data_IF_786705831072
#
_entry.id   IF_786705831072
#
_cell.length_a   1.000
_cell.length_b   1.000
_cell.length_c   1.000
_cell.angle_alpha   90.00
_cell.angle_beta   90.00
_cell.angle_gamma   90.00
#
_symmetry.space_group_name_H-M   'P 1'
#
loop_
_entity.id
_entity.type
_entity.pdbx_description
1 polymer ?
#
# COMPACT_ATOMS: atom_id res chain seq x y z
N UNK A 1 24.49 9.86 -5.07
CA UNK A 1 23.86 8.13 -4.82
C UNK A 1 23.14 8.15 -4.00
N UNK A 2 21.93 7.99 -4.26
CA UNK A 2 20.37 8.21 -2.96
C UNK A 2 20.69 6.67 -2.45
N UNK A 3 20.93 6.80 -0.91
CA UNK A 3 21.47 5.60 -0.14
C UNK A 3 19.81 5.02 -0.39
N UNK A 4 20.06 3.54 -0.57
CA UNK A 4 18.96 2.52 -0.02
C UNK A 4 19.15 2.72 1.43
N UNK A 5 17.58 3.28 2.40
CA UNK A 5 17.99 3.16 3.73
C UNK A 5 17.11 1.36 3.52
N UNK A 6 17.75 0.35 3.34
CA UNK A 6 17.35 -0.57 3.66
C UNK A 6 17.33 -1.27 5.21
N UNK A 7 16.50 -0.65 5.97
CA UNK A 7 16.43 -0.77 7.51
C UNK A 7 14.91 -0.69 7.95
N UNK A 8 14.64 -1.52 8.98
CA UNK A 8 12.91 -1.50 9.15
C UNK A 8 12.78 0.33 9.69
N UNK A 9 11.43 0.38 8.50
CA UNK A 9 11.09 1.69 9.11
C UNK A 9 10.66 1.80 10.51
N UNK A 10 11.04 2.61 11.65
CA UNK A 10 10.03 2.36 13.11
C UNK A 10 8.67 2.81 12.89
N UNK A 11 8.18 2.04 14.20
CA UNK A 11 6.54 2.07 14.79
C UNK A 11 6.64 3.92 14.55
N UNK A 12 7.81 4.55 14.75
CA UNK A 12 7.28 6.12 15.59
C UNK A 12 7.50 6.98 14.30
N UNK A 13 7.81 6.38 13.08
CA UNK A 13 8.21 7.07 12.27
C UNK A 13 6.71 7.46 11.35
N UNK A 14 6.75 9.04 10.94
CA UNK A 14 5.68 9.55 10.89
C UNK A 14 5.31 9.61 9.09
N UNK A 15 4.12 8.91 8.59
CA UNK A 15 3.56 9.49 7.29
C UNK A 15 3.71 10.53 6.95
N UNK A 16 4.02 10.72 5.68
CA UNK A 16 3.70 12.17 5.35
C UNK A 16 3.58 11.88 3.88
N UNK A 17 3.24 13.45 3.06
CA UNK A 17 3.33 13.65 1.90
C UNK A 17 4.32 13.26 0.98
N UNK A 18 4.27 12.21 -0.28
CA UNK A 18 5.15 11.75 -1.00
C UNK A 18 5.60 10.27 -0.76
N UNK A 19 5.31 9.72 0.40
CA UNK A 19 6.14 8.93 1.11
C UNK A 19 5.21 7.56 0.07
N UNK A 20 6.32 6.64 -0.10
CA UNK A 20 5.34 5.17 -0.96
C UNK A 20 5.12 4.32 -0.03
N UNK A 21 4.54 3.92 0.13
CA UNK A 21 3.45 2.76 1.13
C UNK A 21 3.43 1.23 0.29
N UNK A 22 4.01 0.02 0.80
CA UNK A 22 3.61 -0.71 -0.03
C UNK A 22 2.62 -1.74 1.33
N UNK A 23 1.33 -2.17 0.37
CA UNK A 23 0.30 -2.78 1.86
C UNK A 23 0.46 -4.26 0.80
N UNK A 24 0.53 -4.94 1.24
CA UNK A 24 0.57 -6.50 0.97
C UNK A 24 -0.36 -7.22 1.67
N UNK A 25 -1.19 -8.17 1.13
CA UNK A 25 -2.33 -9.10 1.83
C UNK A 25 -1.75 -10.33 1.40
N UNK A 26 -2.16 -11.07 1.91
CA UNK A 26 -1.58 -12.78 2.20
C UNK A 26 -2.81 -13.57 2.74
N UNK A 27 -3.31 -14.75 2.47
CA UNK A 27 -3.61 -15.77 3.31
C UNK A 27 -5.08 -16.56 2.03
N UNK A 28 -5.95 -16.12 2.28
CA UNK A 28 -7.30 -16.21 1.32
C UNK A 28 -7.05 -15.84 -0.11
N UNK A 29 -6.10 -14.07 0.23
CA UNK A 29 -6.09 -13.25 -1.21
C UNK A 29 -4.53 -12.96 -0.81
N UNK A 30 -3.94 -13.35 -2.37
CA UNK A 30 -2.62 -12.84 -2.12
C UNK A 30 -2.60 -11.34 -3.34
N UNK A 31 -2.21 -10.30 -2.45
CA UNK A 31 -2.24 -8.88 -3.12
C UNK A 31 -1.08 -8.49 -2.99
N UNK A 32 -0.70 -6.98 -3.70
CA UNK A 32 0.42 -5.83 -3.45
C UNK A 32 -0.19 -4.93 -3.97
N UNK A 33 -0.22 -3.70 -3.23
CA UNK A 33 -0.86 -2.85 -3.39
C UNK A 33 0.68 -1.59 -3.54
N UNK A 34 1.24 -1.18 -4.59
CA UNK A 34 1.83 0.28 -4.12
C UNK A 34 0.90 1.22 -3.71
N UNK A 35 1.14 2.09 -2.78
CA UNK A 35 0.36 4.05 -2.87
C UNK A 35 1.00 4.84 -2.48
N UNK A 36 0.49 5.83 -2.98
CA UNK A 36 1.35 7.44 -2.85
C UNK A 36 0.81 7.68 -2.10
N UNK A 37 1.31 8.38 -0.86
CA UNK A 37 0.82 9.35 0.41
C UNK A 37 0.41 10.42 -0.54
N UNK A 38 -0.78 11.54 -1.00
CA UNK A 38 -1.26 12.16 -1.41
C UNK A 38 -0.74 13.71 -1.18
N UNK A 39 -0.82 14.87 -1.73
CA UNK A 39 -0.18 15.98 -1.16
C UNK A 39 -0.75 16.49 0.30
N UNK A 40 -1.93 16.56 0.27
CA UNK A 40 -2.94 16.24 1.36
C UNK A 40 -2.92 15.06 2.14
N UNK A 41 -2.03 13.99 2.26
CA UNK A 41 -2.05 13.20 3.07
C UNK A 41 -2.52 12.52 3.11
N UNK A 42 -3.71 11.90 1.94
CA UNK A 42 -4.04 10.63 1.86
C UNK A 42 -3.66 9.47 0.74
N UNK A 43 -4.44 8.33 0.61
CA UNK A 43 -3.96 7.05 -0.16
C UNK A 43 -5.13 6.83 -0.51
N UNK A 44 -5.59 6.08 -1.43
CA UNK A 44 -6.72 5.48 -2.09
C UNK A 44 -5.96 3.75 -2.32
N UNK A 45 -7.02 3.09 -1.53
CA UNK A 45 -6.75 1.72 -1.46
C UNK A 45 -8.11 1.04 -2.56
N UNK A 46 -7.53 0.39 -3.20
CA UNK A 46 -8.58 -0.10 -3.93
C UNK A 46 -9.52 -1.25 -3.25
N UNK A 47 -11.11 -1.17 -3.79
CA UNK A 47 -12.20 -1.81 -2.67
C UNK A 47 -11.99 -0.99 -1.11
N UNK A 48 -11.46 -0.64 -0.55
CA UNK A 48 -11.56 0.22 0.65
C UNK A 48 -11.78 1.78 0.56
N UNK A 49 -11.07 2.53 -0.90
CA UNK A 49 -11.45 3.87 -1.00
C UNK A 49 -10.48 4.35 -0.21
N UNK A 50 -10.85 5.85 -0.19
CA UNK A 50 -9.77 7.06 0.19
C UNK A 50 -9.61 6.92 1.78
N UNK A 51 -8.44 7.28 2.40
CA UNK A 51 -8.05 7.03 3.39
C UNK A 51 -6.92 8.40 4.03
N UNK A 52 -7.13 9.22 4.61
CA UNK A 52 -6.39 10.20 5.15
C UNK A 52 -5.58 9.69 6.10
N UNK A 53 -3.97 9.44 6.16
CA UNK A 53 -2.96 8.80 6.93
C UNK A 53 -1.69 10.26 6.85
N UNK A 54 -2.16 11.32 6.76
CA UNK A 54 -0.86 12.34 6.27
C UNK A 54 -0.65 12.53 8.25
N UNK A 55 0.63 12.42 8.84
CA UNK A 55 0.77 13.22 10.09
C UNK A 55 1.02 12.17 11.28
N UNK A 56 0.22 10.66 11.12
CA UNK A 56 0.36 9.38 11.69
C UNK A 56 1.46 8.99 11.73
N UNK A 57 1.77 8.18 12.78
CA UNK A 57 2.90 7.17 12.98
C UNK A 57 2.61 5.83 12.24
N UNK A 58 3.34 5.25 11.96
CA UNK A 58 2.96 3.50 11.17
C UNK A 58 2.51 2.94 12.31
N UNK A 59 2.92 2.71 13.37
CA UNK A 59 1.84 1.98 14.20
C UNK A 59 0.25 2.41 14.08
N UNK A 60 0.10 3.90 14.37
CA UNK A 60 -1.23 4.30 14.09
C UNK A 60 -1.67 4.08 12.80
N UNK A 61 -0.80 3.43 11.99
CA UNK A 61 -1.08 3.56 10.44
C UNK A 61 -2.03 2.13 10.71
N UNK A 62 -0.80 1.04 11.12
CA UNK A 62 -1.53 -0.24 11.05
C UNK A 62 -2.63 -0.42 11.34
N UNK A 63 -3.50 0.25 13.02
CA UNK A 63 -4.08 0.17 13.32
C UNK A 63 -5.58 0.22 12.75
N UNK A 64 -5.04 1.89 11.87
CA UNK A 64 -6.43 2.50 11.06
C UNK A 64 -6.61 1.30 9.90
N UNK A 65 -5.58 0.96 9.02
CA UNK A 65 -5.91 0.43 8.10
C UNK A 65 -6.31 -1.43 8.45
N UNK A 66 -6.13 -1.99 10.03
CA UNK A 66 -7.03 -3.12 10.32
C UNK A 66 -8.36 -2.87 10.01
N UNK A 67 -8.76 -1.96 11.54
CA UNK A 67 -10.29 -1.30 10.69
C UNK A 67 -10.42 -1.30 9.37
N UNK A 68 -10.34 -0.71 8.67
CA UNK A 68 -10.83 -0.39 7.28
C UNK A 68 -10.38 -1.40 6.13
N UNK A 69 -9.37 -2.09 6.48
CA UNK A 69 -9.35 -3.09 5.31
C UNK A 69 -10.63 -4.31 5.91
N UNK A 70 -10.42 -4.63 7.45
CA UNK A 70 -11.51 -5.27 8.03
C UNK A 70 -12.90 -5.54 7.10
N UNK A 71 -13.69 -4.06 6.78
CA UNK A 71 -14.87 -4.13 6.48
C UNK A 71 -14.83 -4.58 4.61
N UNK A 72 -13.75 -4.70 3.68
CA UNK A 72 -13.69 -4.83 3.28
C UNK A 72 -13.25 -6.19 2.26
N UNK A 73 -11.93 -6.47 3.19
CA UNK A 73 -11.08 -7.89 3.34
C UNK A 73 -12.32 -8.70 4.62
N UNK A 74 -13.25 -9.59 4.17
CA UNK A 74 -13.83 -10.31 4.86
C UNK A 74 -12.67 -11.16 6.25
N UNK A 75 -11.55 -12.07 5.68
CA UNK A 75 -10.93 -12.71 5.53
C UNK A 75 -9.91 -12.17 7.07
N UNK A 76 -9.71 -10.64 6.87
CA UNK A 76 -9.30 -9.87 7.96
C UNK A 76 -9.57 -10.21 9.28
N UNK A 77 -10.99 -10.09 9.15
CA UNK A 77 -11.65 -10.30 10.43
C UNK A 77 -11.67 -11.42 10.57
N UNK A 78 -11.99 -12.64 10.00
CA UNK A 78 -11.61 -14.31 10.02
C UNK A 78 -10.01 -14.60 10.13
N UNK A 79 -9.34 -14.10 10.30
CA UNK A 79 -7.98 -14.06 10.42
C UNK A 79 -7.25 -15.44 9.76
N UNK A 80 -7.94 -15.44 8.12
CA UNK A 80 -7.44 -16.06 6.62
C UNK A 80 -6.87 -15.20 6.42
N UNK A 81 -7.16 -14.14 6.00
CA UNK A 81 -6.19 -12.79 5.18
C UNK A 81 -5.19 -11.68 6.78
N UNK A 82 -3.95 -12.41 6.26
CA UNK A 82 -3.02 -11.35 7.11
C UNK A 82 -2.74 -9.90 6.10
N UNK A 83 -2.53 -8.56 6.36
CA UNK A 83 -1.87 -7.53 5.85
C UNK A 83 -0.70 -7.09 6.59
N UNK A 84 0.47 -6.65 5.66
CA UNK A 84 1.06 -5.99 6.21
C UNK A 84 1.31 -4.82 5.58
N UNK A 85 1.92 -3.29 5.93
CA UNK A 85 2.32 -2.12 5.71
C UNK A 85 3.73 -2.03 6.11
N UNK A 86 4.52 -1.66 4.55
CA UNK A 86 5.77 -0.96 4.91
C UNK A 86 5.95 0.68 3.75
N UNK A 87 7.33 1.39 4.24
CA UNK A 87 7.49 2.44 3.56
C UNK A 87 8.99 2.06 2.64
N UNK A 88 7.98 2.04 1.29
CA UNK A 88 9.19 1.31 -0.10
C UNK A 88 9.65 2.68 -0.84
N UNK A 89 9.10 3.91 -0.62
CA UNK A 89 9.72 4.90 -0.72
C UNK A 89 9.81 6.12 -0.05
N UNK A 90 11.11 5.84 0.68
CA UNK A 90 11.27 7.58 1.30
C UNK A 90 11.55 8.91 0.21
N UNK A 91 10.71 9.87 0.94
CA UNK A 91 10.45 11.18 -0.36
C UNK A 91 11.89 11.03 -1.43
N UNK A 92 11.72 10.91 -2.27
CA UNK A 92 12.85 12.05 -3.46
C UNK A 92 11.71 12.55 -4.12
N UNK A 93 12.37 13.67 -4.22
CA UNK A 93 11.91 15.06 -5.04
C UNK A 93 12.13 15.00 -6.64
N UNK A 94 11.36 13.94 -6.88
CA UNK A 94 10.96 13.87 -8.39
C UNK A 94 9.70 14.22 -8.96
N UNK A 95 10.25 15.83 -9.57
CA UNK A 95 8.55 16.03 -10.02
C UNK A 95 8.40 15.47 -11.76
N UNK A 96 7.30 14.95 -11.83
CA UNK A 96 7.14 14.63 -13.03
C UNK A 96 5.46 15.73 -13.42
N UNK A 97 6.20 16.53 -14.20
CA UNK A 97 4.58 17.20 -14.87
C UNK A 97 4.58 16.48 -16.01
N UNK A 98 2.89 15.91 -15.78
CA UNK A 98 2.18 15.38 -17.02
C UNK A 98 0.86 15.80 -16.62
N UNK A 99 0.56 16.88 -18.41
CA UNK A 99 -1.14 17.36 -17.78
C UNK A 99 -2.16 16.73 -17.75
N UNK A 100 -3.12 16.88 -17.55
CA UNK A 100 -4.91 16.41 -17.64
C UNK A 100 -4.67 15.10 -19.11
N UNK A 101 -4.58 14.14 -17.67
CA UNK A 101 -4.71 12.74 -18.56
C UNK A 101 -5.95 12.31 -17.04
N UNK A 102 -7.44 11.58 -17.79
CA UNK A 102 -8.28 10.86 -17.39
C UNK A 102 -7.66 9.56 -17.15
N UNK A 103 -8.05 8.24 -15.95
CA UNK A 103 -7.58 7.46 -16.15
C UNK A 103 -5.92 6.68 -16.04
N UNK A 104 -5.25 6.41 -14.46
CA UNK A 104 -4.32 5.91 -14.73
C UNK A 104 -4.77 4.68 -14.56
N UNK A 105 -4.44 3.68 -15.78
CA UNK A 105 -4.59 2.41 -15.64
C UNK A 105 -3.06 1.94 -15.46
N UNK A 106 -2.85 1.00 -14.14
CA UNK A 106 -1.70 -0.22 -13.85
C UNK A 106 -1.99 -1.19 -13.63
N UNK A 107 -2.57 -2.13 -14.78
CA UNK A 107 -2.25 -3.68 -14.91
C UNK A 107 -1.45 -3.60 -14.91
N UNK A 108 -0.48 -4.69 -14.02
CA UNK A 108 0.36 -5.64 -14.08
C UNK A 108 1.04 -6.30 -12.78
N UNK A 109 0.91 -7.40 -12.61
CA UNK A 109 0.71 -9.14 -13.15
C UNK A 109 0.42 -9.94 -11.92
N UNK A 110 -0.35 -10.03 -12.24
CA UNK A 110 -0.69 -11.24 -11.41
C UNK A 110 0.01 -12.41 -12.69
N UNK A 111 0.79 -12.45 -10.99
CA UNK A 111 1.84 -13.92 -11.94
C UNK A 111 0.58 -15.47 -11.27
N UNK A 112 0.05 -15.26 -12.69
CA UNK A 112 -0.76 -16.88 -13.03
C UNK A 112 0.53 -17.88 -13.31
N UNK A 113 0.99 -18.37 -11.76
CA UNK A 113 1.99 -19.66 -11.90
C UNK A 113 0.43 -20.60 -10.95
N UNK A 114 -0.21 -21.50 -11.41
CA UNK A 114 0.14 -22.73 -11.88
C UNK A 114 -0.48 -22.84 -12.70
N UNK A 115 0.24 -23.48 -14.01
CA UNK A 115 -0.75 -24.21 -15.33
C UNK A 115 -1.02 -25.46 -14.37
N UNK A 116 -2.31 -25.65 -14.57
CA UNK A 116 -2.81 -26.85 -14.09
C UNK A 116 -3.01 -28.00 -15.25
N UNK A 117 -2.45 -28.88 -14.49
CA UNK A 117 -2.16 -30.45 -14.76
C UNK A 117 -3.47 -30.69 -15.86
N UNK A 118 -2.80 -31.55 -16.95
CA UNK A 118 -2.69 -32.77 -18.11
C UNK A 118 -1.95 -32.88 -18.82
N UNK A 119 -1.54 -34.20 -18.71
CA UNK A 119 -1.59 -35.53 -19.10
C UNK A 119 -1.07 -36.61 -18.75
#
# INVERSE_FOLDING_TARGET
MPGKLSGPVPPSYRVGPGDGLLLVLTGDVELAHELTVSREGSVVIPQVGQLNIGGITMERLTLLLRDRLGRSYSGIMRGTTRFDVSLVRLRTNQVFVVGEVMQPGAYRLAAVATVLNAL
#
